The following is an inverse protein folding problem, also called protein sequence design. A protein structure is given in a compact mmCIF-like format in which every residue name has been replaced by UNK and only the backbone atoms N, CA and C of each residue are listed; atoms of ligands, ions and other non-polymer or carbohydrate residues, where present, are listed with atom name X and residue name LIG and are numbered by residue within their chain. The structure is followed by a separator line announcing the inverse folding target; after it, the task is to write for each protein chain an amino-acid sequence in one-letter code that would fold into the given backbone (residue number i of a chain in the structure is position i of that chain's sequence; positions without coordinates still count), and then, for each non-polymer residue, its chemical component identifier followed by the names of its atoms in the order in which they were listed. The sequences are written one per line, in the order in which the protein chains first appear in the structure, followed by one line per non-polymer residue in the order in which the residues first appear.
data_IF_697909966203
#
_entry.id   IF_697909966203
#
_cell.length_a   1.000
_cell.length_b   1.000
_cell.length_c   1.000
_cell.angle_alpha   90.00
_cell.angle_beta   90.00
_cell.angle_gamma   90.00
#
_symmetry.space_group_name_H-M   'P 1'
#
loop_
_entity.id
_entity.type
_entity.pdbx_description
1 polymer ?
#
# COMPACT_ATOMS: atom_id res chain seq x y z
N UNK A 1 19.23 -8.93 -12.50
CA UNK A 1 17.70 -9.49 -12.13
C UNK A 1 17.39 -8.65 -10.67
N UNK A 2 18.52 -8.44 -10.08
CA UNK A 2 17.63 -8.39 -8.13
C UNK A 2 17.31 -6.42 -8.16
N UNK A 3 17.72 -6.06 -8.82
CA UNK A 3 17.62 -4.43 -9.11
C UNK A 3 16.32 -4.05 -9.89
N UNK A 4 15.81 -4.97 -11.10
CA UNK A 4 15.06 -5.21 -11.49
C UNK A 4 13.78 -5.73 -10.43
N UNK A 5 13.65 -6.20 -9.94
CA UNK A 5 12.59 -6.92 -8.42
C UNK A 5 12.34 -5.09 -7.74
N UNK A 6 13.49 -4.84 -7.16
CA UNK A 6 13.32 -3.37 -5.98
C UNK A 6 12.84 -2.75 -7.25
N UNK A 7 13.00 -2.65 -8.42
CA UNK A 7 12.47 -1.35 -8.80
C UNK A 7 10.98 -1.47 -9.33
N UNK A 8 10.38 -3.00 -9.57
CA UNK A 8 9.07 -3.17 -9.69
C UNK A 8 8.25 -2.91 -8.39
N UNK A 9 9.28 -3.00 -7.09
CA UNK A 9 8.54 -2.96 -6.02
C UNK A 9 7.93 -1.26 -5.86
N UNK A 10 8.83 -0.80 -6.11
CA UNK A 10 8.46 1.07 -6.21
C UNK A 10 7.78 1.55 -6.68
N UNK A 11 7.74 1.36 -8.48
CA UNK A 11 7.02 1.45 -9.04
C UNK A 11 5.25 0.43 -8.86
N UNK A 12 5.36 -0.22 -8.77
CA UNK A 12 3.56 -0.80 -7.45
C UNK A 12 3.85 -0.04 -7.02
N UNK A 13 3.87 0.02 -5.94
CA UNK A 13 3.91 0.64 -4.53
C UNK A 13 3.27 2.21 -4.80
N UNK A 14 4.22 3.25 -5.52
CA UNK A 14 4.00 4.26 -6.23
C UNK A 14 2.96 4.62 -6.90
N UNK A 15 2.53 3.72 -7.88
CA UNK A 15 0.95 3.72 -8.29
C UNK A 15 -0.02 3.15 -7.33
N UNK A 16 -0.32 2.74 -6.60
CA UNK A 16 -0.63 1.95 -5.59
C UNK A 16 -1.04 3.27 -4.54
N UNK A 17 0.07 4.21 -4.40
CA UNK A 17 0.14 5.69 -3.64
C UNK A 17 -0.75 6.23 -4.25
N UNK A 18 -0.39 6.69 -5.03
CA UNK A 18 -0.97 7.71 -6.44
C UNK A 18 -2.52 7.62 -6.35
N UNK A 19 -3.01 6.13 -6.66
CA UNK A 19 -4.40 5.76 -7.00
C UNK A 19 -5.15 6.01 -5.76
N UNK A 20 -4.54 5.65 -4.35
CA UNK A 20 -5.05 6.19 -2.98
C UNK A 20 -5.58 7.31 -3.06
N UNK A 21 -4.69 8.23 -3.26
CA UNK A 21 -4.64 9.51 -3.10
C UNK A 21 -5.43 10.27 -3.90
N UNK A 22 -5.56 9.82 -5.15
CA UNK A 22 -6.93 10.17 -6.47
C UNK A 22 -8.29 9.66 -5.54
N UNK A 23 -8.31 8.75 -5.19
CA UNK A 23 -9.21 8.11 -4.83
C UNK A 23 -9.89 8.75 -3.35
N UNK A 24 -8.89 9.30 -2.30
CA UNK A 24 -9.12 10.21 -1.14
C UNK A 24 -9.70 12.08 -1.89
N UNK A 25 -9.04 12.01 -2.57
CA UNK A 25 -9.49 13.70 -3.32
C UNK A 25 -10.63 13.66 -3.89
N UNK A 26 -11.18 12.88 -4.05
CA UNK A 26 -12.17 12.47 -5.57
C UNK A 26 -13.63 11.93 -3.78
N UNK A 27 -13.53 11.56 -2.98
CA UNK A 27 -14.61 11.36 -1.71
C UNK A 27 -14.50 12.54 -1.38
N UNK A 28 -13.42 13.10 -0.83
CA UNK A 28 -13.00 15.16 -0.40
C UNK A 28 -13.80 15.85 -1.02
N UNK A 29 -14.31 15.60 -2.52
CA UNK A 29 -14.96 16.78 -3.67
C UNK A 29 -16.06 16.08 -3.93
N UNK A 30 -16.82 15.30 -3.15
CA UNK A 30 -18.20 14.94 -3.45
C UNK A 30 -18.95 14.01 -4.68
N UNK A 31 -17.44 13.72 -5.49
CA UNK A 31 -17.66 13.37 -6.82
C UNK A 31 -18.48 12.44 -7.09
N UNK A 32 -19.75 12.19 -7.55
CA UNK A 32 -20.61 11.46 -7.68
C UNK A 32 -20.37 10.18 -8.67
N UNK A 33 -19.48 10.44 -8.92
CA UNK A 33 -18.78 9.29 -10.01
C UNK A 33 -17.84 8.52 -10.07
N UNK A 34 -17.45 8.93 -8.24
CA UNK A 34 -16.55 8.21 -7.50
C UNK A 34 -17.20 7.78 -6.61
N UNK A 35 -18.31 8.28 -5.59
CA UNK A 35 -19.19 7.49 -5.11
C UNK A 35 -20.38 6.64 -5.46
N UNK A 36 -20.38 6.27 -6.70
CA UNK A 36 -20.98 5.50 -7.47
C UNK A 36 -20.11 4.42 -7.07
N UNK A 37 -20.84 2.88 -6.41
CA UNK A 37 -20.35 1.75 -6.56
C UNK A 37 -19.41 1.30 -7.63
N UNK A 38 -19.90 1.25 -8.94
CA UNK A 38 -19.38 0.66 -10.28
C UNK A 38 -17.93 1.30 -10.24
N UNK A 39 -17.58 2.71 -10.40
CA UNK A 39 -16.04 3.42 -10.64
C UNK A 39 -15.18 3.09 -9.40
N UNK A 40 -15.93 2.98 -8.06
CA UNK A 40 -15.03 1.92 -6.88
C UNK A 40 -14.96 1.18 -7.31
N UNK A 41 -15.29 0.10 -7.47
CA UNK A 41 -15.72 -1.37 -7.32
C UNK A 41 -13.85 -1.44 -8.77
N UNK A 42 -14.12 -0.74 -9.64
CA UNK A 42 -12.95 -1.00 -11.18
C UNK A 42 -11.94 -0.66 -10.73
N UNK A 43 -12.22 0.83 -10.17
CA UNK A 43 -10.87 1.22 -9.78
C UNK A 43 -9.95 0.51 -8.38
N UNK A 44 -10.51 0.13 -7.49
CA UNK A 44 -10.24 -0.66 -6.63
C UNK A 44 -9.65 -2.26 -6.60
N UNK A 45 -10.92 -2.76 -7.47
CA UNK A 45 -9.85 -3.97 -8.44
C UNK A 45 -8.00 -3.74 -8.83
N UNK A 46 -8.14 -2.68 -9.75
CA UNK A 46 -6.78 -2.30 -9.92
C UNK A 46 -6.22 -1.78 -9.04
N UNK A 47 -6.23 -1.14 -8.06
CA UNK A 47 -5.25 -1.03 -6.52
C UNK A 47 -5.33 -2.06 -6.24
N UNK A 48 -5.78 -3.20 -5.80
CA UNK A 48 -5.19 -4.48 -5.60
C UNK A 48 -4.80 -4.80 -6.01
N UNK A 49 -5.04 -5.11 -7.77
CA UNK A 49 -3.70 -5.54 -8.18
C UNK A 49 -1.97 -5.61 -7.87
N UNK A 50 -2.44 -3.76 -7.93
CA UNK A 50 -0.82 -3.06 -7.56
C UNK A 50 -0.33 -3.84 -6.31
N UNK A 51 -1.19 -3.64 -5.18
CA UNK A 51 -0.77 -3.95 -3.89
C UNK A 51 -0.35 -5.25 -3.71
N UNK A 52 -1.19 -6.03 -4.24
CA UNK A 52 -0.57 -7.98 -4.58
C UNK A 52 0.43 -8.24 -5.25
N UNK A 53 0.58 -7.30 -6.30
CA UNK A 53 2.10 -7.54 -7.42
C UNK A 53 3.41 -7.34 -6.56
N UNK A 54 2.49 -5.66 -5.63
CA UNK A 54 4.38 -5.43 -4.79
C UNK A 54 4.76 -5.84 -4.01
N UNK A 55 3.59 -6.50 -2.87
CA UNK A 55 3.87 -8.36 -2.07
C UNK A 55 4.93 -9.12 -2.99
N UNK A 56 4.31 -9.94 -3.88
CA UNK A 56 4.88 -10.50 -4.88
C UNK A 56 6.48 -10.40 -5.53
N UNK A 57 6.39 -8.66 -5.72
CA UNK A 57 8.09 -8.70 -6.29
C UNK A 57 8.91 -8.52 -4.87
N UNK A 58 8.24 -8.31 -3.73
CA UNK A 58 8.89 -8.47 -2.27
C UNK A 58 9.52 -9.86 -2.14
N UNK A 59 8.43 -11.20 -2.47
CA UNK A 59 8.83 -12.48 -2.17
C UNK A 59 10.04 -13.11 -3.24
N UNK A 60 9.46 -12.45 -4.38
CA UNK A 60 10.47 -12.78 -5.41
C UNK A 60 12.40 -12.09 -5.61
N UNK A 61 11.94 -10.79 -4.95
CA UNK A 61 13.20 -10.43 -4.56
C UNK A 61 13.73 -10.80 -3.41
N UNK A 62 13.10 -11.46 -2.18
CA UNK A 62 13.96 -12.01 -1.25
C UNK A 62 14.75 -13.52 -1.74
N UNK A 63 13.40 -14.55 -2.27
CA UNK A 63 13.64 -15.42 -2.94
C UNK A 63 15.40 -15.75 -3.76
N UNK A 64 15.14 -14.43 -4.61
CA UNK A 64 16.44 -14.18 -5.68
C UNK A 64 17.74 -13.97 -4.86
N UNK A 65 17.44 -12.86 -3.77
CA UNK A 65 19.07 -12.80 -3.01
C UNK A 65 19.25 -14.13 -1.83
N UNK A 66 18.37 -14.93 -1.09
CA UNK A 66 18.23 -16.25 -0.55
C UNK A 66 19.50 -17.15 -1.19
N UNK A 67 19.83 -17.13 -2.58
CA UNK A 67 20.66 -17.62 -3.44
C UNK A 67 21.87 -17.23 -3.83
N UNK A 68 22.51 -15.78 -2.83
CA UNK A 68 23.23 -15.61 -3.42
C UNK A 68 24.52 -15.97 -1.80
N UNK A 69 26.00 -15.49 -2.01
CA UNK A 69 26.59 -15.50 -0.96
C UNK A 69 25.97 -14.81 0.22
N UNK A 70 26.78 -15.39 2.06
CA UNK A 70 26.01 -14.77 2.49
C UNK A 70 26.18 -13.31 2.74
N UNK A 71 27.31 -13.00 2.31
CA UNK A 71 27.44 -11.71 2.66
C UNK A 71 26.40 -10.64 1.38
N UNK A 72 26.25 -11.49 0.52
CA UNK A 72 25.34 -10.39 -0.42
C UNK A 72 24.25 -10.63 0.04
N UNK A 73 23.73 -12.17 0.22
CA UNK A 73 22.45 -12.65 0.86
C UNK A 73 22.10 -10.87 2.31
N UNK A 74 22.69 -11.46 3.26
CA UNK A 74 23.08 -9.88 4.53
C UNK A 74 22.22 -8.93 3.87
N UNK A 75 23.26 -8.02 2.63
CA UNK A 75 23.01 -6.91 2.43
C UNK A 75 21.60 -6.91 1.70
N UNK A 76 21.21 -8.10 0.75
CA UNK A 76 19.89 -7.88 0.05
C UNK A 76 18.79 -7.74 1.17
N UNK A 77 19.14 -8.40 2.10
CA UNK A 77 17.90 -8.48 3.52
C UNK A 77 17.66 -6.88 4.16
N UNK A 78 18.89 -6.59 4.24
CA UNK A 78 18.78 -5.38 4.59
C UNK A 78 18.41 -4.29 3.89
N UNK A 79 18.84 -4.07 2.63
CA UNK A 79 18.11 -3.43 1.57
C UNK A 79 16.41 -3.59 1.74
N UNK A 80 16.30 -4.67 1.76
CA UNK A 80 14.56 -4.77 1.21
C UNK A 80 14.03 -4.73 2.39
N UNK A 81 14.78 -4.95 3.89
CA UNK A 81 13.80 -4.63 5.09
C UNK A 81 13.66 -3.31 4.96
N UNK A 82 15.01 -2.44 4.55
CA UNK A 82 14.24 -1.15 4.29
C UNK A 82 13.14 -0.08 3.50
N UNK A 83 13.26 -1.06 2.64
CA UNK A 83 11.86 -0.88 1.52
C UNK A 83 11.09 -1.18 2.00
N UNK A 84 10.91 -1.88 2.65
CA UNK A 84 9.90 -2.44 3.10
C UNK A 84 8.94 -2.20 4.56
N UNK A 85 10.10 -1.43 5.46
CA UNK A 85 10.13 -0.32 6.85
C UNK A 85 9.09 1.25 5.79
N UNK A 86 9.86 1.62 4.83
CA UNK A 86 9.73 2.69 4.31
C UNK A 86 7.96 2.89 3.69
N UNK A 87 7.92 1.72 2.72
CA UNK A 87 6.27 1.56 2.35
C UNK A 87 5.55 1.20 3.31
N UNK A 88 5.50 0.24 4.47
CA UNK A 88 5.11 -0.02 5.63
C UNK A 88 4.40 0.91 6.18
N UNK A 89 5.79 2.31 6.41
CA UNK A 89 4.97 3.32 7.39
C UNK A 89 4.31 3.78 6.22
N UNK A 90 4.71 4.25 5.29
CA UNK A 90 3.62 5.30 4.49
C UNK A 90 2.25 4.51 4.64
N UNK A 91 2.26 3.16 4.30
CA UNK A 91 0.90 2.96 4.15
C UNK A 91 -0.02 3.37 5.84
N UNK A 92 0.32 2.72 6.78
CA UNK A 92 0.45 3.03 8.03
C UNK A 92 -0.46 4.76 8.02
N UNK A 93 0.25 5.44 7.69
CA UNK A 93 0.38 7.28 8.13
C UNK A 93 -1.12 7.53 7.08
N UNK A 94 -1.23 6.96 5.43
CA UNK A 94 -2.37 7.09 4.98
C UNK A 94 -3.65 6.38 5.82
N UNK A 95 -3.63 5.43 6.77
CA UNK A 95 -4.61 4.59 7.22
C UNK A 95 -5.35 5.66 8.66
N UNK A 96 -4.01 6.41 8.89
CA UNK A 96 -4.48 7.26 10.19
C UNK A 96 -4.80 8.34 9.72
N UNK A 97 -4.27 9.02 8.75
CA UNK A 97 -4.76 10.32 7.92
C UNK A 97 -6.24 9.75 7.93
N UNK A 98 -6.80 8.66 6.94
CA UNK A 98 -8.50 8.27 6.59
C UNK A 98 -8.92 8.26 7.74
N UNK A 99 -8.59 7.88 8.97
CA UNK A 99 -9.29 7.98 10.56
C UNK A 99 -9.93 9.58 10.83
N UNK A 100 -8.73 10.34 10.44
CA UNK A 100 -9.01 11.88 10.76
C UNK A 100 -10.04 11.87 9.59
N UNK A 101 -9.95 11.97 8.01
CA UNK A 101 -10.84 12.52 7.56
C UNK A 101 -12.09 11.68 7.38
N UNK A 102 -12.66 10.66 7.77
CA UNK A 102 -13.70 9.48 8.05
C UNK A 102 -14.51 10.55 9.60
N UNK A 103 -13.49 10.95 10.16
CA UNK A 103 -14.58 11.82 11.54
C UNK A 103 -15.17 13.28 11.07
N UNK A 104 -14.09 13.77 10.43
CA UNK A 104 -14.28 15.36 9.46
C UNK A 104 -15.97 14.54 9.02
N UNK A 105 -15.67 14.00 7.83
CA UNK A 105 -16.69 13.79 7.03
C UNK A 105 -18.23 13.45 7.88
N UNK A 106 -17.91 12.45 8.46
CA UNK A 106 -19.04 11.99 9.36
C UNK A 106 -19.37 13.36 10.07
N UNK A 107 -18.85 14.69 10.67
CA UNK A 107 -19.20 15.40 11.53
C UNK A 107 -20.33 16.49 10.07
N UNK A 108 -19.21 16.17 9.00
CA UNK A 108 -20.40 17.24 7.74
C UNK A 108 -20.82 16.36 6.71
N UNK A 109 -21.71 15.34 7.72
CA UNK A 109 -23.17 14.51 7.55
C UNK A 109 -23.36 14.07 5.96
N UNK A 110 -21.93 13.81 5.82
CA UNK A 110 -21.01 13.30 4.21
C UNK A 110 -22.18 11.66 4.19
N UNK A 111 -22.34 11.41 2.34
CA UNK A 111 -22.90 10.41 1.93
C UNK A 111 -22.39 9.20 2.64
N UNK A 112 -23.67 8.43 3.20
CA UNK A 112 -23.32 6.69 3.83
C UNK A 112 -22.31 6.11 2.79
N UNK A 113 -22.11 5.87 1.66
CA UNK A 113 -21.21 4.82 0.65
C UNK A 113 -20.02 5.71 0.65
N UNK A 114 -20.05 6.79 0.55
CA UNK A 114 -18.67 7.56 0.61
C UNK A 114 -17.78 7.09 2.35
N UNK A 115 -18.43 6.98 2.89
CA UNK A 115 -18.02 6.59 4.50
C UNK A 115 -17.81 5.20 4.63
N UNK A 116 -18.34 3.93 4.17
CA UNK A 116 -18.75 2.93 3.28
C UNK A 116 -16.76 2.74 2.73
N UNK A 117 -16.87 3.75 1.58
CA UNK A 117 -15.78 3.42 1.23
C UNK A 117 -14.28 3.80 1.11
N UNK A 118 -14.63 4.82 1.98
CA UNK A 118 -13.50 5.39 3.01
C UNK A 118 -12.79 4.37 4.21
N UNK A 119 -13.69 3.26 5.02
CA UNK A 119 -13.88 2.47 5.42
C UNK A 119 -12.95 1.50 5.13
N UNK A 120 -13.04 0.48 3.20
CA UNK A 120 -12.54 0.15 3.26
C UNK A 120 -11.11 0.30 2.69
N UNK A 121 -11.23 1.27 1.85
CA UNK A 121 -9.39 2.35 1.80
C UNK A 121 -8.86 2.13 2.81
N UNK A 122 -9.42 2.66 4.19
CA UNK A 122 -8.27 2.63 5.66
C UNK A 122 -7.96 1.23 5.95
N UNK A 123 -9.49 0.26 6.18
CA UNK A 123 -8.55 -1.01 6.21
C UNK A 123 -7.56 -1.46 4.90
N UNK A 124 -7.55 -1.61 3.63
CA UNK A 124 -6.95 -2.07 3.04
C UNK A 124 -5.41 -1.06 2.77
N UNK A 125 -5.74 0.05 3.72
CA UNK A 125 -4.14 0.30 4.07
C UNK A 125 -3.63 0.05 5.15
N UNK A 126 -4.26 0.01 5.83
CA UNK A 126 -3.70 -1.04 7.15
C UNK A 126 -2.97 -2.28 7.00
N UNK A 127 -3.65 -3.32 6.49
CA UNK A 127 -3.42 -4.34 6.40
C UNK A 127 -2.44 -4.32 5.11
N UNK A 128 -1.84 -3.76 4.23
CA UNK A 128 -0.58 -3.45 3.30
C UNK A 128 0.22 -2.76 4.21
N UNK A 129 0.31 -1.84 4.66
CA UNK A 129 0.87 -1.58 5.86
C UNK A 129 1.68 -2.74 6.83
N UNK A 130 0.99 -2.91 7.66
CA UNK A 130 0.94 -4.75 8.85
C UNK A 130 1.79 -5.52 7.28
N UNK A 131 1.33 -5.82 6.60
CA UNK A 131 2.63 -6.47 5.61
C UNK A 131 3.84 -6.20 5.27
N UNK A 132 3.95 -5.39 4.87
CA UNK A 132 5.22 -4.47 4.76
C UNK A 132 6.00 -4.74 6.21
N UNK A 133 5.74 -4.09 6.95
CA UNK A 133 6.24 -3.91 8.22
C UNK A 133 6.66 -5.31 8.94
N UNK A 134 5.88 -6.17 8.98
CA UNK A 134 6.53 -7.75 9.06
C UNK A 134 7.21 -8.27 8.60
N UNK A 135 7.12 -7.95 6.79
CA UNK A 135 8.61 -8.45 6.07
C UNK A 135 9.60 -7.31 6.61
N UNK A 136 9.80 -6.04 7.19
CA UNK A 136 10.43 -5.41 7.23
C UNK A 136 11.34 -6.04 8.45
N UNK A 137 10.93 -6.48 9.60
CA UNK A 137 11.25 -7.23 10.84
C UNK A 137 12.02 -8.60 10.58
N UNK A 138 11.21 -9.30 10.02
CA UNK A 138 11.42 -10.73 9.62
C UNK A 138 12.94 -10.73 8.84
N UNK A 139 13.41 -9.59 7.59
CA UNK A 139 14.22 -9.86 7.33
C UNK A 139 15.75 -8.93 7.82
N UNK A 140 15.00 -8.34 8.91
CA UNK A 140 15.94 -7.37 9.47
C UNK A 140 17.14 -8.48 10.69
N UNK A 141 18.04 -8.88 9.64
CA UNK A 141 19.11 -9.62 10.22
C UNK A 141 20.18 -9.06 11.13
N UNK A 142 19.89 -9.27 12.20
CA UNK A 142 20.95 -8.49 13.24
C UNK A 142 22.35 -9.65 13.30
#
# INVERSE_FOLDING_TARGET
MISFFSVMIYVTSIIAIVVTLVFYAGILMSNKNISSGQVYTSCSAQLKTCKVSSVVFVLVYWFCVSGLSKKECLKGYAALSKVCSRFGCIWIVFAVVNIALSIVMTITNKDSEAMTTMGKLRSSCFLMGIIFLVFSVVLKVG
#
